data_IF_766790181486
#
_entry.id   IF_766790181486
#
_cell.length_a   1.000
_cell.length_b   1.000
_cell.length_c   1.000
_cell.angle_alpha   90.00
_cell.angle_beta   90.00
_cell.angle_gamma   90.00
#
_symmetry.space_group_name_H-M   'P 1'
#
loop_
_entity.id
_entity.type
_entity.pdbx_description
1 polymer ?
#
# COMPACT_ATOMS: atom_id res chain seq x y z
N UNK A 1 -47.64 60.97 -24.34
CA UNK A 1 -47.96 60.16 -23.79
C UNK A 1 -47.56 59.65 -22.64
N UNK A 2 -47.42 60.39 -21.35
CA UNK A 2 -46.51 60.00 -20.00
C UNK A 2 -46.07 58.89 -19.70
N UNK A 3 -44.40 58.73 -19.62
CA UNK A 3 -44.18 58.01 -19.18
C UNK A 3 -44.48 57.34 -17.21
N UNK A 4 -44.60 56.23 -17.17
CA UNK A 4 -44.99 55.92 -15.82
C UNK A 4 -42.63 55.39 -14.88
N UNK A 5 -43.05 56.20 -13.58
CA UNK A 5 -41.31 55.94 -13.69
C UNK A 5 -41.49 54.49 -12.27
N UNK A 6 -40.55 53.71 -12.97
CA UNK A 6 -40.06 52.73 -12.68
C UNK A 6 -39.93 52.99 -11.25
N UNK A 7 -40.17 52.24 -10.54
CA UNK A 7 -39.85 51.84 -8.87
C UNK A 7 -39.07 50.81 -8.19
N UNK A 8 -37.95 51.78 -8.32
CA UNK A 8 -36.85 50.72 -8.41
C UNK A 8 -36.54 50.81 -6.45
N UNK A 9 -36.87 49.73 -5.92
CA UNK A 9 -36.72 49.02 -4.63
C UNK A 9 -35.73 48.67 -4.60
N UNK A 10 -34.59 49.44 -3.59
CA UNK A 10 -33.25 48.73 -3.52
C UNK A 10 -33.98 47.74 -2.14
N UNK A 11 -33.71 46.24 -3.09
CA UNK A 11 -33.90 44.82 -1.68
C UNK A 11 -32.89 44.79 -0.51
N UNK A 12 -33.11 45.95 0.34
CA UNK A 12 -32.01 46.31 1.65
C UNK A 12 -32.22 45.11 2.56
N UNK A 13 -31.46 44.04 2.60
CA UNK A 13 -31.48 43.02 3.79
C UNK A 13 -32.03 43.69 5.31
N UNK A 14 -32.93 43.38 5.56
CA UNK A 14 -33.39 43.93 7.15
C UNK A 14 -32.87 42.77 8.29
N UNK A 15 -31.72 43.60 8.54
CA UNK A 15 -30.57 43.12 9.80
C UNK A 15 -31.07 42.50 11.08
N UNK A 16 -32.42 43.05 11.14
CA UNK A 16 -33.13 43.01 12.74
C UNK A 16 -33.64 41.89 13.12
N UNK A 17 -34.27 41.02 12.47
CA UNK A 17 -35.24 40.31 13.10
C UNK A 17 -33.74 38.87 12.68
N UNK A 18 -32.88 38.81 12.17
CA UNK A 18 -31.95 37.87 12.75
C UNK A 18 -31.23 37.94 13.53
N UNK A 19 -31.24 37.21 14.46
CA UNK A 19 -30.81 36.59 15.72
C UNK A 19 -29.20 35.98 15.39
N UNK A 20 -28.14 37.59 15.20
CA UNK A 20 -26.97 36.80 14.54
C UNK A 20 -26.16 35.67 15.78
N UNK A 21 -26.60 35.99 16.85
CA UNK A 21 -25.84 35.15 18.08
C UNK A 21 -26.33 33.77 17.80
N UNK A 22 -27.53 33.36 17.34
CA UNK A 22 -27.90 32.23 16.54
C UNK A 22 -27.69 31.75 15.39
N UNK A 23 -27.11 32.34 14.37
CA UNK A 23 -26.66 32.44 13.46
C UNK A 23 -25.32 31.44 13.58
N UNK A 24 -24.37 32.76 14.39
CA UNK A 24 -22.71 32.36 14.86
C UNK A 24 -23.00 31.06 15.03
N UNK A 25 -24.02 30.38 16.32
CA UNK A 25 -24.09 29.23 17.18
C UNK A 25 -24.27 27.93 16.00
N UNK A 26 -25.06 28.14 15.51
CA UNK A 26 -25.62 27.20 13.65
C UNK A 26 -24.48 26.92 13.32
N UNK A 27 -23.50 28.22 12.73
CA UNK A 27 -22.49 28.19 12.09
C UNK A 27 -21.50 27.23 12.74
N UNK A 28 -20.58 27.46 13.74
CA UNK A 28 -19.92 26.75 14.90
C UNK A 28 -20.83 25.15 14.93
N UNK A 29 -21.88 24.92 15.04
CA UNK A 29 -22.60 23.97 15.27
C UNK A 29 -22.32 22.53 14.05
N UNK A 30 -22.92 23.01 12.60
CA UNK A 30 -22.24 22.60 11.86
C UNK A 30 -21.12 22.63 11.15
N UNK A 31 -20.23 23.54 11.43
CA UNK A 31 -18.64 23.10 11.42
C UNK A 31 -18.23 21.97 12.02
N UNK A 32 -18.50 22.00 13.89
CA UNK A 32 -18.19 20.98 14.59
C UNK A 32 -19.26 19.31 14.29
N UNK A 33 -20.12 19.79 13.70
CA UNK A 33 -20.68 18.03 12.66
C UNK A 33 -19.84 17.76 12.00
N UNK A 34 -19.36 18.55 11.05
CA UNK A 34 -18.19 18.13 9.94
C UNK A 34 -17.09 17.51 10.81
N UNK A 35 -16.75 18.22 11.59
CA UNK A 35 -15.71 18.01 12.40
C UNK A 35 -15.79 16.16 13.14
N UNK A 36 -16.72 16.14 13.60
CA UNK A 36 -17.09 15.15 13.99
C UNK A 36 -17.27 14.02 13.22
N UNK A 37 -18.35 14.33 12.12
CA UNK A 37 -18.35 13.13 10.81
C UNK A 37 -16.80 13.06 10.15
N UNK A 38 -15.87 13.73 9.97
CA UNK A 38 -14.66 13.38 10.13
C UNK A 38 -13.68 12.51 10.60
N UNK A 39 -13.64 12.94 11.96
CA UNK A 39 -13.19 11.72 12.96
C UNK A 39 -13.82 10.54 12.93
N UNK A 40 -15.15 10.31 12.68
CA UNK A 40 -15.92 9.11 12.79
C UNK A 40 -15.62 8.24 12.06
N UNK A 41 -15.45 8.77 10.63
CA UNK A 41 -15.09 8.20 9.45
C UNK A 41 -13.92 7.82 9.23
N UNK A 42 -12.72 8.78 10.01
CA UNK A 42 -11.54 7.84 10.52
C UNK A 42 -11.30 7.16 11.32
N UNK A 43 -12.03 7.49 12.37
CA UNK A 43 -11.96 6.33 13.51
C UNK A 43 -12.94 4.42 12.86
N UNK A 44 -13.42 4.79 12.09
CA UNK A 44 -14.02 3.39 11.61
C UNK A 44 -13.32 2.78 10.04
N UNK A 45 -12.62 3.90 9.60
CA UNK A 45 -11.84 3.12 8.73
C UNK A 45 -10.27 2.41 9.42
N UNK A 46 -10.02 3.18 10.71
CA UNK A 46 -8.43 2.92 11.41
C UNK A 46 -9.15 1.41 12.00
N UNK A 47 -10.63 0.94 12.35
CA UNK A 47 -10.62 -0.31 12.89
C UNK A 47 -10.75 -0.90 11.69
N UNK A 48 -11.10 -0.69 10.42
CA UNK A 48 -10.94 -1.67 8.97
C UNK A 48 -9.69 -1.96 8.29
N UNK A 49 -8.96 -1.00 8.25
CA UNK A 49 -8.01 -0.74 7.42
C UNK A 49 -6.43 -1.16 7.92
N UNK A 50 -6.49 -1.06 9.37
CA UNK A 50 -5.03 -1.52 10.18
C UNK A 50 -4.54 -3.10 9.91
N UNK A 51 -5.32 -3.45 9.48
CA UNK A 51 -4.70 -4.89 8.64
C UNK A 51 -4.37 -5.55 7.34
N UNK A 52 -5.27 -4.30 6.31
CA UNK A 52 -4.77 -4.35 5.17
C UNK A 52 -3.11 -4.00 4.67
N UNK A 53 -2.82 -2.71 5.17
CA UNK A 53 -1.65 -1.98 4.67
C UNK A 53 -0.60 -2.89 5.47
N UNK A 54 -0.52 -3.48 5.91
CA UNK A 54 0.52 -4.63 6.96
C UNK A 54 0.67 -5.56 6.53
N UNK A 55 -0.20 -6.31 5.85
CA UNK A 55 -0.10 -7.19 4.98
C UNK A 55 0.37 -7.37 3.72
N UNK A 56 -0.12 -6.14 2.90
CA UNK A 56 0.12 -5.68 1.47
C UNK A 56 1.52 -5.25 1.07
N UNK A 57 2.28 -4.63 2.37
CA UNK A 57 3.58 -4.04 2.20
C UNK A 57 4.62 -5.22 2.54
N UNK A 58 4.16 -5.99 3.88
CA UNK A 58 5.30 -6.75 4.51
C UNK A 58 4.98 -8.29 4.23
N UNK A 59 4.06 -8.71 3.43
CA UNK A 59 3.49 -10.16 3.06
C UNK A 59 3.35 -10.81 1.34
N UNK A 60 3.23 -10.35 0.66
CA UNK A 60 3.39 -10.70 -0.55
C UNK A 60 5.03 -10.37 -1.22
N UNK A 61 5.93 -10.43 -0.97
CA UNK A 61 6.89 -10.69 -2.08
C UNK A 61 6.44 -10.41 -3.47
N UNK A 62 5.96 -9.61 -4.67
CA UNK A 62 5.19 -9.65 -5.35
C UNK A 62 5.61 -11.00 -5.99
N UNK A 63 3.71 -11.68 -6.38
CA UNK A 63 3.55 -12.75 -6.94
C UNK A 63 4.99 -13.18 -8.33
N UNK A 64 5.21 -12.23 -8.79
CA UNK A 64 6.84 -12.13 -9.52
C UNK A 64 7.97 -12.88 -8.77
N UNK A 65 8.18 -12.36 -7.91
CA UNK A 65 8.78 -12.30 -6.86
C UNK A 65 9.42 -14.21 -6.24
N UNK A 66 7.90 -14.37 -5.82
CA UNK A 66 7.67 -15.87 -5.48
C UNK A 66 7.56 -16.93 -6.28
N UNK A 67 7.55 -16.76 -8.06
CA UNK A 67 7.67 -17.49 -8.92
C UNK A 67 9.05 -17.44 -9.22
N UNK A 68 9.59 -16.10 -9.02
CA UNK A 68 10.92 -16.03 -9.40
C UNK A 68 11.96 -16.89 -8.63
N UNK A 69 11.76 -17.23 -6.92
CA UNK A 69 12.21 -17.97 -6.62
C UNK A 69 11.60 -19.80 -6.02
N UNK A 70 10.68 -19.62 -6.91
CA UNK A 70 10.38 -21.32 -6.95
C UNK A 70 10.92 -21.90 -8.14
N UNK A 71 11.34 -21.24 -9.16
CA UNK A 71 12.12 -21.45 -10.49
C UNK A 71 13.76 -21.56 -9.92
N UNK A 72 13.93 -20.36 -8.90
CA UNK A 72 15.58 -20.56 -8.43
C UNK A 72 15.84 -21.77 -7.99
N UNK A 73 14.56 -22.25 -6.97
CA UNK A 73 15.16 -23.44 -6.08
C UNK A 73 14.74 -24.50 -6.81
N UNK A 74 14.20 -24.88 -7.96
CA UNK A 74 13.83 -25.41 -8.88
C UNK A 74 15.21 -26.05 -9.54
N UNK A 75 15.73 -24.82 -10.20
CA UNK A 75 17.13 -24.96 -10.17
C UNK A 75 18.53 -25.25 -9.91
N UNK A 76 18.18 -24.69 -8.92
CA UNK A 76 19.65 -25.42 -7.46
C UNK A 76 19.21 -26.64 -6.83
N UNK A 77 18.31 -26.92 -6.93
CA UNK A 77 17.59 -28.63 -6.43
C UNK A 77 17.72 -29.80 -7.32
N UNK A 78 18.01 -29.44 -8.47
CA UNK A 78 17.66 -30.57 -9.74
C UNK A 78 19.58 -30.78 -10.30
N UNK A 79 19.49 -31.75 -10.76
CA UNK A 79 20.31 -32.28 -12.11
C UNK A 79 20.49 -32.16 -12.81
N UNK A 80 21.18 -31.22 -14.11
CA UNK A 80 20.85 -30.85 -15.05
C UNK A 80 22.31 -30.80 -15.66
N UNK A 81 21.85 -31.06 -16.99
CA UNK A 81 23.19 -31.30 -17.99
C UNK A 81 23.72 -29.80 -18.72
N UNK A 82 24.75 -29.64 -18.42
CA UNK A 82 25.03 -28.60 -19.05
C UNK A 82 25.33 -28.24 -20.34
N UNK A 83 26.98 -29.30 -20.46
CA UNK A 83 27.55 -29.32 -21.37
C UNK A 83 27.35 -31.05 -21.94
N UNK A 84 27.54 -32.23 -22.83
CA UNK A 84 27.05 -33.53 -22.45
C UNK A 84 28.51 -33.66 -23.78
N UNK A 85 29.08 -32.86 -24.33
CA UNK A 85 30.55 -32.71 -25.52
C UNK A 85 31.54 -32.60 -24.28
N UNK A 86 31.38 -31.40 -23.54
CA UNK A 86 32.44 -31.50 -22.30
C UNK A 86 32.35 -32.57 -21.31
N UNK A 87 31.48 -33.14 -20.85
CA UNK A 87 31.36 -33.66 -19.49
C UNK A 87 31.11 -32.95 -18.77
N UNK A 88 30.48 -32.03 -18.71
CA UNK A 88 29.58 -30.64 -17.53
C UNK A 88 28.49 -31.00 -17.22
N UNK A 89 28.35 -31.32 -16.08
CA UNK A 89 27.10 -31.38 -15.54
C UNK A 89 26.95 -30.96 -14.05
N UNK A 90 25.87 -30.17 -13.32
CA UNK A 90 25.13 -29.74 -12.65
C UNK A 90 24.70 -30.54 -11.86
N UNK A 91 25.26 -30.52 -10.13
CA UNK A 91 24.45 -30.92 -9.22
C UNK A 91 23.41 -30.18 -8.54
N UNK A 92 22.66 -31.07 -7.59
CA UNK A 92 22.20 -29.91 -6.18
C UNK A 92 23.24 -28.90 -5.81
N UNK A 93 22.83 -28.24 -5.06
CA UNK A 93 23.45 -27.39 -4.40
C UNK A 93 23.90 -27.53 -2.69
N UNK A 94 22.91 -27.92 -2.65
CA UNK A 94 22.91 -29.21 -1.16
C UNK A 94 24.34 -30.01 -1.09
N UNK A 95 23.74 -30.69 -2.44
CA UNK A 95 24.79 -31.97 -2.55
C UNK A 95 26.09 -31.73 -3.15
N UNK A 96 26.58 -30.26 -3.57
CA UNK A 96 27.74 -29.64 -3.56
C UNK A 96 28.23 -29.01 -2.53
N UNK A 97 27.56 -28.49 -1.56
CA UNK A 97 28.04 -27.96 -0.47
C UNK A 97 28.57 -29.30 0.55
N UNK A 98 28.53 -30.57 0.52
CA UNK A 98 28.05 -31.33 1.25
C UNK A 98 29.62 -31.95 0.45
N UNK A 99 30.20 -31.72 -0.75
CA UNK A 99 31.07 -32.46 -1.47
C UNK A 99 32.56 -31.36 -0.95
N UNK A 100 32.24 -30.55 -1.29
CA UNK A 100 33.14 -29.14 -0.81
C UNK A 100 33.54 -29.29 0.55
N UNK A 101 32.65 -29.50 1.34
CA UNK A 101 32.79 -29.55 2.58
C UNK A 101 33.65 -30.91 3.24
N UNK A 102 33.25 -31.91 2.61
CA UNK A 102 34.37 -32.77 2.94
C UNK A 102 35.49 -32.56 1.98
N UNK A 103 36.20 -32.17 0.69
CA UNK A 103 37.19 -31.90 0.27
C UNK A 103 37.78 -31.21 1.54
N UNK A 104 37.05 -29.88 1.81
CA UNK A 104 38.06 -28.32 2.79
C UNK A 104 38.42 -29.97 4.12
N UNK A 105 37.45 -30.61 4.53
CA UNK A 105 38.07 -31.23 5.64
C UNK A 105 39.07 -32.14 5.70
N UNK A 106 39.27 -32.75 4.49
CA UNK A 106 39.93 -33.75 3.89
C UNK A 106 41.67 -33.34 3.94
N UNK A 107 41.47 -31.78 3.82
CA UNK A 107 42.56 -31.51 3.19
C UNK A 107 43.26 -31.60 2.04
N UNK A 108 44.06 -30.88 1.51
CA UNK A 108 44.82 -31.01 0.02
C UNK A 108 44.99 -32.07 -0.22
N UNK A 109 44.38 -33.24 -1.36
CA UNK A 109 44.61 -34.19 -2.25
C UNK A 109 45.94 -34.25 -2.79
N UNK A 110 46.93 -33.81 -2.39
CA UNK A 110 48.37 -33.61 -3.52
C UNK A 110 48.44 -35.18 -4.26
N UNK A 111 47.62 -34.18 -5.76
CA UNK A 111 48.11 -35.53 -7.08
C UNK A 111 49.48 -34.95 -7.37
#
# INVERSE_FOLDING_TARGET
>A
MAQEPASYSPSGYEKRDVNIRLIVLVTVVCVAVIVASLFWIKSFFTRVTEETVYQMVLKPGSLTLKELRAHEDQALSTYQIIDRSKGIYQIPIDSAMAILARERARGPVSR
#
